data_IF_699962960425
#
_entry.id   IF_699962960425
#
_cell.length_a   1.000
_cell.length_b   1.000
_cell.length_c   1.000
_cell.angle_alpha   90.00
_cell.angle_beta   90.00
_cell.angle_gamma   90.00
#
_symmetry.space_group_name_H-M   'P 1'
#
loop_
_entity.id
_entity.type
_entity.pdbx_description
1 polymer ?
#
# COMPACT_ATOMS: atom_id res chain seq x y z
N UNK A 1 0.73 -2.62 46.32
CA UNK A 1 1.56 -2.23 45.20
C UNK A 1 3.02 -2.16 45.63
N UNK A 2 3.38 -3.72 45.40
CA UNK A 2 5.23 -3.58 45.48
C UNK A 2 6.45 -3.83 44.08
N UNK A 3 6.34 -2.97 44.06
CA UNK A 3 7.73 -2.89 42.94
C UNK A 3 8.54 -3.82 43.41
N UNK A 4 9.12 -4.71 42.57
CA UNK A 4 10.71 -5.29 42.59
C UNK A 4 11.38 -4.96 42.89
N UNK A 5 12.40 -5.11 44.25
CA UNK A 5 13.77 -4.42 44.15
C UNK A 5 14.65 -4.90 43.58
N UNK A 6 15.75 -4.29 43.36
CA UNK A 6 16.65 -4.44 42.83
C UNK A 6 17.90 -5.72 42.90
N UNK A 7 17.84 -6.24 43.99
CA UNK A 7 18.11 -7.42 44.77
C UNK A 7 16.81 -8.50 43.91
N UNK A 8 15.75 -8.46 44.15
CA UNK A 8 14.62 -9.32 43.11
C UNK A 8 14.51 -9.49 41.66
N UNK A 9 15.41 -8.45 40.99
CA UNK A 9 15.47 -8.25 39.50
C UNK A 9 16.67 -8.80 39.12
N UNK A 10 18.08 -8.94 40.26
CA UNK A 10 18.82 -9.70 40.26
C UNK A 10 18.92 -11.03 39.99
N UNK A 11 18.11 -11.70 41.27
CA UNK A 11 17.79 -13.35 40.97
C UNK A 11 16.75 -13.71 39.73
N UNK A 12 15.60 -12.86 39.31
CA UNK A 12 15.05 -13.06 38.19
C UNK A 12 15.95 -13.27 37.09
N UNK A 13 17.05 -12.34 36.94
CA UNK A 13 17.89 -12.31 36.02
C UNK A 13 18.59 -13.72 35.67
N UNK A 14 19.44 -13.65 37.13
CA UNK A 14 20.13 -15.32 37.52
C UNK A 14 19.17 -16.62 36.60
N UNK A 15 18.18 -16.69 37.23
CA UNK A 15 16.99 -17.67 36.93
C UNK A 15 16.92 -17.69 35.38
N UNK A 16 16.73 -16.46 34.70
CA UNK A 16 15.87 -16.54 33.30
C UNK A 16 17.47 -17.19 32.22
N UNK A 17 18.56 -16.24 32.87
CA UNK A 17 20.04 -16.78 32.05
C UNK A 17 20.14 -18.24 32.47
N UNK A 18 19.44 -18.70 33.35
CA UNK A 18 20.46 -20.63 33.80
C UNK A 18 18.83 -21.19 33.19
N UNK A 19 17.79 -20.77 32.70
CA UNK A 19 16.75 -21.19 31.75
C UNK A 19 17.16 -21.69 30.39
N UNK A 20 16.37 -22.75 30.02
CA UNK A 20 16.91 -22.98 28.58
C UNK A 20 15.61 -22.44 27.60
N UNK A 21 14.61 -22.05 28.28
CA UNK A 21 12.80 -21.43 27.54
C UNK A 21 13.62 -20.39 27.22
N UNK A 22 13.21 -19.49 25.76
CA UNK A 22 13.24 -18.66 25.33
C UNK A 22 12.29 -17.71 25.31
N UNK A 23 12.22 -16.34 25.62
CA UNK A 23 11.44 -15.57 25.81
C UNK A 23 11.20 -14.95 27.15
N UNK A 24 10.01 -14.24 27.49
CA UNK A 24 10.14 -13.64 28.86
C UNK A 24 8.52 -14.15 29.48
N UNK A 25 7.76 -15.06 28.55
CA UNK A 25 6.40 -14.65 28.66
C UNK A 25 6.07 -15.57 30.14
N UNK A 26 6.60 -16.87 30.51
CA UNK A 26 6.51 -18.14 31.30
C UNK A 26 7.67 -17.17 32.49
N UNK A 27 8.44 -16.21 32.83
CA UNK A 27 8.85 -15.35 33.48
C UNK A 27 7.63 -14.45 34.22
N UNK A 28 6.80 -13.79 33.30
CA UNK A 28 5.39 -13.00 33.64
C UNK A 28 4.92 -13.61 34.08
N UNK A 29 4.44 -14.73 33.90
CA UNK A 29 3.31 -16.10 34.02
C UNK A 29 3.52 -16.12 35.88
N UNK A 30 4.93 -16.62 35.97
CA UNK A 30 5.53 -17.55 37.19
C UNK A 30 5.70 -16.05 38.07
N UNK A 31 5.96 -14.77 38.08
CA UNK A 31 5.74 -13.53 38.79
C UNK A 31 4.63 -13.17 39.09
N UNK A 32 3.51 -13.52 38.48
CA UNK A 32 2.25 -12.90 38.42
C UNK A 32 1.49 -13.86 39.51
N UNK A 33 1.87 -15.34 39.02
CA UNK A 33 1.56 -16.10 40.15
C UNK A 33 1.82 -15.93 42.06
N UNK A 34 3.02 -15.43 41.97
CA UNK A 34 3.60 -14.95 42.95
C UNK A 34 3.07 -13.87 43.71
N UNK A 35 2.20 -13.35 42.92
CA UNK A 35 1.36 -12.42 43.46
C UNK A 35 2.57 -10.50 43.25
N UNK A 36 3.28 -10.67 42.02
CA UNK A 36 3.93 -9.85 41.60
C UNK A 36 3.24 -8.72 40.27
N UNK A 37 2.43 -7.97 40.17
CA UNK A 37 2.05 -7.28 38.98
C UNK A 37 3.12 -6.82 37.90
N UNK A 38 3.52 -7.43 37.26
CA UNK A 38 4.87 -7.54 35.99
C UNK A 38 4.41 -8.74 34.82
N UNK A 39 4.33 -7.82 34.13
CA UNK A 39 4.22 -7.69 32.65
C UNK A 39 5.24 -8.48 32.04
N UNK A 40 5.43 -9.23 30.23
CA UNK A 40 6.48 -9.63 29.83
C UNK A 40 6.89 -8.30 29.42
N UNK A 41 6.37 -7.31 28.97
CA UNK A 41 6.91 -6.05 28.64
C UNK A 41 7.97 -6.03 29.39
N UNK A 42 7.50 -5.49 30.57
CA UNK A 42 8.35 -4.78 31.74
C UNK A 42 9.85 -5.39 31.48
N UNK A 43 9.71 -6.70 31.78
CA UNK A 43 10.61 -7.57 31.70
C UNK A 43 11.44 -7.27 30.66
N UNK A 44 10.93 -7.78 29.41
CA UNK A 44 11.91 -7.18 27.89
C UNK A 44 12.37 -6.00 27.92
N UNK A 45 11.63 -4.89 28.77
CA UNK A 45 12.64 -3.95 28.78
C UNK A 45 13.76 -3.64 30.07
N UNK A 46 13.54 -4.64 30.74
CA UNK A 46 14.29 -4.24 32.08
C UNK A 46 15.85 -5.56 31.57
N UNK A 47 15.41 -6.44 30.61
CA UNK A 47 16.36 -7.16 30.00
C UNK A 47 16.80 -6.34 29.12
N UNK A 48 16.73 -5.58 27.95
CA UNK A 48 17.77 -5.02 27.16
C UNK A 48 18.53 -3.33 28.06
N UNK A 49 17.46 -3.69 29.15
CA UNK A 49 18.27 -2.05 29.45
C UNK A 49 19.87 -2.54 30.25
N UNK A 50 19.47 -3.74 30.71
CA UNK A 50 20.90 -4.41 31.51
C UNK A 50 21.59 -5.31 30.90
N UNK A 51 21.06 -5.79 29.59
CA UNK A 51 21.51 -6.37 28.51
C UNK A 51 22.52 -7.78 29.22
N UNK A 52 20.64 -8.60 29.50
CA UNK A 52 20.47 -10.23 29.47
C UNK A 52 21.39 -10.63 28.32
N UNK A 53 21.81 -11.98 28.86
CA UNK A 53 22.19 -12.63 27.54
C UNK A 53 22.17 -14.42 27.99
N UNK A 54 21.51 -15.14 27.60
CA UNK A 54 22.16 -16.00 27.92
C UNK A 54 23.39 -17.22 27.91
N UNK A 55 24.10 -17.44 28.35
CA UNK A 55 25.69 -18.12 28.03
C UNK A 55 25.49 -18.98 26.72
N UNK A 56 26.03 -18.60 25.52
CA UNK A 56 25.80 -19.56 24.62
C UNK A 56 25.24 -18.91 22.85
N UNK A 57 24.68 -17.69 23.56
CA UNK A 57 24.24 -17.03 22.18
C UNK A 57 24.67 -15.49 22.23
N UNK A 58 25.83 -15.72 21.52
CA UNK A 58 26.41 -14.13 21.16
C UNK A 58 25.21 -13.30 20.22
N UNK A 59 25.20 -12.31 20.96
CA UNK A 59 24.01 -11.78 20.66
C UNK A 59 24.49 -10.35 19.64
N UNK A 60 23.86 -10.77 18.35
CA UNK A 60 23.88 -9.93 17.19
C UNK A 60 23.01 -8.48 17.71
N UNK A 61 23.95 -7.63 18.36
CA UNK A 61 23.38 -6.64 18.42
C UNK A 61 23.83 -5.51 17.25
N UNK A 62 22.40 -5.00 16.70
CA UNK A 62 22.64 -4.08 15.42
C UNK A 62 23.69 -2.94 15.97
N UNK A 63 24.50 -3.23 15.45
CA UNK A 63 25.84 -2.07 15.33
C UNK A 63 25.33 -0.65 13.93
N UNK A 64 24.79 0.23 15.01
CA UNK A 64 24.59 1.12 13.50
C UNK A 64 26.06 1.37 13.37
N UNK A 65 26.54 2.07 12.35
CA UNK A 65 27.92 1.88 11.63
C UNK A 65 27.59 3.29 10.82
N UNK A 66 28.24 4.57 11.54
CA UNK A 66 28.36 6.07 10.62
C UNK A 66 29.24 5.70 9.91
N UNK A 67 29.39 6.43 8.82
CA UNK A 67 30.93 7.01 8.02
C UNK A 67 31.82 6.57 8.03
N UNK A 68 32.80 6.39 6.54
CA UNK A 68 33.60 6.61 6.21
C UNK A 68 34.83 5.27 6.06
N UNK A 69 35.31 4.83 4.70
CA UNK A 69 36.19 5.34 3.58
C UNK A 69 36.28 5.01 2.27
N UNK A 70 36.48 6.40 1.85
CA UNK A 70 37.06 5.84 0.31
C UNK A 70 37.98 5.32 -0.18
N UNK A 71 37.86 4.15 -0.99
CA UNK A 71 39.32 3.55 -1.36
C UNK A 71 38.79 3.07 -2.92
N UNK A 72 39.18 3.65 -3.89
CA UNK A 72 39.92 2.74 -4.82
C UNK A 72 39.03 2.25 -6.00
N UNK A 73 38.31 2.24 -7.11
CA UNK A 73 39.11 2.26 -8.21
C UNK A 73 39.74 0.76 -8.23
N UNK A 74 39.41 -0.63 -8.84
CA UNK A 74 39.54 -1.21 -10.21
C UNK A 74 38.24 -2.05 -10.49
N UNK A 75 38.87 -2.39 -11.44
CA UNK A 75 38.13 -3.80 -12.35
C UNK A 75 36.71 -3.36 -12.93
N UNK A 76 36.65 -2.07 -13.51
CA UNK A 76 35.94 -2.79 -14.95
C UNK A 76 36.83 -3.85 -15.81
N UNK A 77 36.00 -4.07 -16.87
CA UNK A 77 36.29 -5.19 -18.21
C UNK A 77 36.39 -7.04 -17.27
N UNK A 78 35.28 -7.56 -17.08
CA UNK A 78 35.23 -8.67 -17.41
C UNK A 78 33.53 -9.27 -17.14
N UNK A 79 32.45 -9.06 -18.06
CA UNK A 79 31.31 -9.88 -18.03
C UNK A 79 30.54 -9.39 -19.16
N UNK A 80 31.73 -9.07 -20.52
CA UNK A 80 30.79 -8.84 -21.59
C UNK A 80 31.09 -9.74 -22.74
N UNK A 81 31.20 -10.85 -22.26
CA UNK A 81 31.05 -12.44 -23.17
C UNK A 81 30.67 -13.20 -22.56
N UNK A 82 28.92 -13.17 -22.40
CA UNK A 82 28.27 -14.68 -22.33
C UNK A 82 27.08 -13.94 -22.68
N UNK A 83 26.62 -13.41 -23.02
CA UNK A 83 25.10 -12.88 -23.34
C UNK A 83 24.52 -13.33 -24.61
N UNK A 84 25.12 -14.44 -25.66
CA UNK A 84 24.85 -14.09 -27.11
C UNK A 84 24.74 -15.63 -27.47
N UNK A 85 24.06 -16.44 -26.53
CA UNK A 85 24.11 -18.03 -27.21
C UNK A 85 22.91 -18.67 -25.76
N UNK A 86 21.36 -18.28 -26.24
CA UNK A 86 20.53 -18.99 -25.33
C UNK A 86 18.71 -17.76 -26.52
N UNK A 87 19.22 -17.34 -27.59
CA UNK A 87 17.52 -17.08 -28.40
C UNK A 87 16.80 -17.97 -27.87
N UNK A 88 15.81 -17.55 -27.32
CA UNK A 88 14.46 -18.69 -27.10
C UNK A 88 13.53 -17.80 -28.57
N UNK A 89 13.37 -18.70 -29.56
CA UNK A 89 12.34 -17.90 -30.45
C UNK A 89 10.39 -17.58 -29.95
N UNK A 90 10.10 -16.70 -29.55
CA UNK A 90 8.93 -16.58 -29.16
C UNK A 90 8.30 -16.51 -30.24
N UNK A 91 7.66 -17.31 -30.67
CA UNK A 91 6.69 -17.30 -31.61
C UNK A 91 5.57 -16.60 -31.67
N UNK A 92 5.30 -15.43 -31.82
CA UNK A 92 4.29 -14.36 -31.81
C UNK A 92 3.02 -14.71 -32.79
N UNK A 93 1.65 -14.98 -32.85
CA UNK A 93 1.16 -15.33 -33.38
C UNK A 93 0.88 -14.38 -33.55
N UNK A 94 0.23 -13.90 -35.08
CA UNK A 94 0.09 -12.66 -36.16
C UNK A 94 -1.17 -12.29 -35.80
N UNK A 95 -1.30 -10.82 -35.42
CA UNK A 95 -2.50 -10.05 -34.97
C UNK A 95 -3.84 -10.41 -36.10
N UNK A 96 -4.49 -10.25 -35.89
CA UNK A 96 -6.16 -10.30 -36.57
C UNK A 96 -6.59 -9.19 -36.53
N UNK A 97 -6.71 -8.27 -37.57
CA UNK A 97 -7.51 -6.80 -37.80
C UNK A 97 -8.63 -7.30 -37.88
N UNK A 98 -9.33 -6.83 -36.80
CA UNK A 98 -10.87 -6.64 -36.73
C UNK A 98 -11.05 -5.05 -37.49
N UNK A 99 -12.01 -5.49 -38.25
CA UNK A 99 -12.13 -3.70 -38.85
C UNK A 99 -12.76 -2.48 -37.86
N UNK A 100 -12.05 -1.42 -38.26
CA UNK A 100 -12.53 0.11 -37.36
C UNK A 100 -13.63 0.42 -38.07
N UNK A 101 -14.85 0.64 -37.10
CA UNK A 101 -15.76 1.46 -37.41
C UNK A 101 -15.85 2.87 -37.84
N UNK A 102 -16.11 3.15 -38.57
CA UNK A 102 -16.03 4.81 -39.24
C UNK A 102 -16.46 5.65 -38.68
N UNK A 103 -15.86 6.78 -38.28
CA UNK A 103 -16.02 7.73 -37.30
C UNK A 103 -17.63 8.60 -38.04
N UNK A 104 -18.51 8.89 -37.56
CA UNK A 104 -19.39 9.96 -38.36
C UNK A 104 -19.08 11.05 -37.57
N UNK A 105 -19.47 12.36 -37.86
CA UNK A 105 -18.92 13.71 -37.99
C UNK A 105 -20.34 14.25 -36.60
N UNK A 106 -18.95 14.86 -35.67
CA UNK A 106 -19.43 15.79 -34.64
C UNK A 106 -20.66 16.90 -35.42
N UNK A 107 -22.13 16.69 -34.99
CA UNK A 107 -22.48 17.94 -34.82
C UNK A 107 -23.03 17.99 -33.35
N UNK A 108 -22.66 19.86 -33.99
CA UNK A 108 -22.59 20.61 -32.26
C UNK A 108 -24.52 20.71 -32.34
N UNK A 109 -25.18 20.94 -31.45
CA UNK A 109 -26.06 21.69 -30.85
C UNK A 109 -26.80 21.29 -29.68
N UNK A 110 -26.74 22.16 -28.77
CA UNK A 110 -27.55 21.84 -27.41
C UNK A 110 -27.14 21.47 -26.15
N UNK A 111 -26.65 22.17 -25.29
CA UNK A 111 -25.87 22.31 -23.58
C UNK A 111 -27.07 22.31 -23.40
N UNK A 112 -28.45 21.85 -23.20
CA UNK A 112 -29.33 22.15 -22.19
C UNK A 112 -30.48 20.80 -22.59
N UNK A 113 -29.97 19.82 -22.92
CA UNK A 113 -31.37 18.53 -23.11
C UNK A 113 -31.08 17.67 -21.39
N UNK A 114 -31.73 17.46 -20.90
CA UNK A 114 -32.10 16.25 -19.40
C UNK A 114 -31.71 15.36 -20.40
N UNK A 115 -30.61 14.74 -19.13
CA UNK A 115 -30.46 13.53 -19.88
C UNK A 115 -31.79 12.23 -19.82
N UNK A 116 -32.33 12.46 -21.53
CA UNK A 116 -33.21 11.12 -21.65
C UNK A 116 -32.70 9.70 -21.47
N UNK A 117 -33.00 9.12 -20.98
CA UNK A 117 -32.47 7.62 -21.22
C UNK A 117 -32.93 6.68 -22.25
N UNK A 118 -32.08 7.28 -23.09
CA UNK A 118 -32.14 5.75 -24.16
C UNK A 118 -32.22 4.60 -24.03
N UNK A 119 -32.99 3.67 -23.73
CA UNK A 119 -32.66 2.31 -23.62
C UNK A 119 -32.17 1.84 -24.81
N UNK A 120 -31.05 1.33 -24.54
CA UNK A 120 -29.76 0.23 -25.80
C UNK A 120 -30.90 -0.29 -26.03
N UNK A 121 -31.42 -1.17 -26.69
CA UNK A 121 -31.47 -2.71 -27.25
C UNK A 121 -30.62 -3.57 -26.65
N UNK A 122 -31.14 -4.69 -25.90
CA UNK A 122 -30.42 -5.63 -24.97
C UNK A 122 -30.22 -6.69 -25.76
N UNK A 123 -30.20 -6.75 -27.29
CA UNK A 123 -30.30 -7.25 -28.88
C UNK A 123 -29.39 -8.12 -29.46
N UNK A 124 -28.27 -8.16 -28.67
CA UNK A 124 -26.76 -8.55 -29.62
C UNK A 124 -25.87 -9.47 -28.26
N UNK A 125 -26.49 -9.93 -27.45
CA UNK A 125 -25.58 -10.69 -26.32
C UNK A 125 -25.79 -12.64 -26.85
N UNK A 126 -26.08 -12.92 -27.52
CA UNK A 126 -26.24 -14.32 -27.94
C UNK A 126 -24.68 -15.13 -27.29
N UNK A 127 -24.53 -15.50 -26.09
CA UNK A 127 -23.69 -16.63 -25.47
C UNK A 127 -24.41 -17.23 -24.11
N UNK A 128 -24.98 -18.35 -23.90
CA UNK A 128 -25.64 -18.96 -22.90
C UNK A 128 -25.07 -18.62 -21.68
N UNK A 129 -25.40 -17.91 -21.05
CA UNK A 129 -25.00 -17.68 -19.26
C UNK A 129 -26.11 -16.47 -18.71
N UNK A 130 -26.00 -16.26 -17.26
CA UNK A 130 -26.79 -15.28 -16.69
C UNK A 130 -26.04 -13.60 -17.69
N UNK A 131 -26.80 -13.35 -17.76
CA UNK A 131 -26.55 -11.81 -18.15
C UNK A 131 -25.43 -10.96 -17.34
N UNK A 132 -24.79 -10.62 -17.88
CA UNK A 132 -23.56 -9.90 -16.90
C UNK A 132 -24.62 -8.50 -16.13
N UNK A 133 -24.49 -8.28 -15.07
CA UNK A 133 -25.07 -6.91 -14.15
C UNK A 133 -24.19 -5.15 -14.69
N UNK A 134 -23.53 -5.54 -15.54
CA UNK A 134 -22.92 -4.47 -16.00
C UNK A 134 -23.63 -3.30 -17.09
N UNK A 135 -23.30 -2.56 -16.78
CA UNK A 135 -24.22 -1.43 -17.78
C UNK A 135 -22.99 -0.27 -18.13
N UNK A 136 -22.63 0.13 -19.64
CA UNK A 136 -21.91 0.76 -19.89
C UNK A 136 -22.11 2.72 -19.10
N UNK A 137 -23.18 2.86 -18.35
CA UNK A 137 -23.21 4.34 -17.97
C UNK A 137 -22.43 4.12 -16.21
N UNK A 138 -22.25 3.03 -16.12
CA UNK A 138 -21.43 2.40 -14.85
C UNK A 138 -19.83 3.04 -14.74
N UNK A 139 -19.63 3.26 -16.21
CA UNK A 139 -17.80 3.64 -16.50
C UNK A 139 -17.67 5.06 -15.35
N UNK A 140 -18.81 5.97 -15.97
CA UNK A 140 -18.59 7.57 -15.48
C UNK A 140 -19.20 7.35 -14.15
N UNK A 141 -20.17 6.63 -13.46
CA UNK A 141 -20.14 6.72 -12.57
C UNK A 141 -18.51 5.84 -11.71
N UNK A 142 -17.92 4.60 -12.00
CA UNK A 142 -16.41 4.77 -11.53
C UNK A 142 -15.51 5.77 -11.40
N UNK A 143 -15.51 6.55 -12.58
CA UNK A 143 -14.70 7.82 -12.78
C UNK A 143 -14.98 8.26 -11.67
N UNK A 144 -15.82 9.12 -11.51
CA UNK A 144 -16.22 9.42 -10.31
C UNK A 144 -16.27 9.28 -8.80
N UNK A 145 -16.64 8.00 -8.86
CA UNK A 145 -15.89 7.68 -7.40
C UNK A 145 -14.07 7.14 -7.20
N UNK A 146 -14.01 6.43 -8.36
CA UNK A 146 -11.86 6.86 -8.04
C UNK A 146 -11.35 8.17 -7.73
N UNK A 147 -12.19 9.35 -8.58
CA UNK A 147 -11.96 10.26 -8.31
C UNK A 147 -12.08 11.28 -7.12
N UNK A 148 -13.00 11.11 -6.08
CA UNK A 148 -13.02 10.52 -4.75
C UNK A 148 -11.96 9.83 -3.67
N UNK A 149 -11.48 9.17 -4.47
CA UNK A 149 -10.35 8.22 -4.31
C UNK A 149 -11.03 6.91 -3.20
N UNK A 150 -12.29 6.71 -4.12
CA UNK A 150 -13.17 5.06 -3.99
C UNK A 150 -12.04 3.78 -4.15
N UNK A 151 -12.02 2.69 -3.67
CA UNK A 151 -11.24 1.81 -3.86
C UNK A 151 -12.30 0.83 -4.23
N UNK A 152 -11.84 -0.01 -4.86
CA UNK A 152 -12.30 -1.08 -5.65
C UNK A 152 -13.68 -2.32 -4.63
N UNK A 153 -13.65 -2.16 -3.44
CA UNK A 153 -14.26 -2.80 -2.41
C UNK A 153 -15.51 -1.81 -2.56
N UNK A 154 -15.29 -0.44 -2.10
CA UNK A 154 -16.49 0.84 -2.23
C UNK A 154 -17.01 0.79 -3.50
N UNK A 155 -17.09 0.76 -4.63
CA UNK A 155 -16.68 0.33 -6.07
C UNK A 155 -17.90 -0.51 -6.38
N UNK A 156 -17.39 -2.22 -5.45
CA UNK A 156 -18.25 -2.76 -4.94
C UNK A 156 -19.33 -3.26 -4.37
N UNK A 157 -19.25 -2.62 -2.99
CA UNK A 157 -20.18 -2.04 -2.48
C UNK A 157 -21.58 -0.91 -3.08
N UNK A 158 -21.14 0.10 -3.66
CA UNK A 158 -21.72 1.21 -4.00
C UNK A 158 -22.51 0.08 -5.34
N UNK A 159 -22.31 -0.61 -6.56
CA UNK A 159 -22.35 -1.28 -6.95
C UNK A 159 -23.54 -2.89 -7.09
N UNK A 160 -23.85 -3.01 -5.48
CA UNK A 160 -24.02 -4.08 -4.69
C UNK A 160 -23.31 -5.29 -5.71
N UNK A 161 -22.30 -5.40 -6.12
CA UNK A 161 -21.96 -6.87 -6.62
C UNK A 161 -20.21 -6.90 -5.86
N UNK A 162 -20.15 -8.01 -5.76
CA UNK A 162 -18.78 -8.62 -5.69
C UNK A 162 -17.42 -8.03 -6.09
N UNK A 163 -16.43 -8.19 -5.32
CA UNK A 163 -15.11 -7.09 -5.77
C UNK A 163 -14.67 -8.37 -7.21
N UNK A 164 -14.89 -9.88 -6.61
CA UNK A 164 -14.77 -10.37 -8.22
C UNK A 164 -15.55 -9.88 -9.19
N UNK A 165 -16.98 -9.17 -9.52
CA UNK A 165 -17.07 -8.79 -10.44
C UNK A 165 -16.81 -7.90 -11.08
N UNK A 166 -16.60 -7.07 -9.99
CA UNK A 166 -15.58 -5.50 -10.07
C UNK A 166 -14.17 -6.01 -10.88
N UNK A 167 -13.71 -7.00 -10.88
CA UNK A 167 -12.38 -7.33 -10.83
C UNK A 167 -12.70 -8.29 -12.56
N UNK A 168 -13.69 -8.82 -12.86
CA UNK A 168 -13.80 -9.64 -13.55
C UNK A 168 -14.58 -8.10 -14.56
N UNK A 169 -15.25 -7.20 -14.10
CA UNK A 169 -15.42 -5.95 -15.26
C UNK A 169 -14.22 -5.32 -15.87
N UNK A 170 -13.25 -5.27 -15.32
CA UNK A 170 -11.92 -4.44 -15.69
C UNK A 170 -11.26 -5.66 -16.92
N UNK A 171 -11.53 -6.80 -16.60
CA UNK A 171 -10.71 -7.59 -17.47
C UNK A 171 -11.51 -7.62 -19.19
N UNK A 172 -13.17 -7.78 -18.44
CA UNK A 172 -13.79 -7.78 -19.80
C UNK A 172 -14.42 -6.52 -20.80
N UNK A 173 -14.14 -5.28 -20.02
CA UNK A 173 -14.56 -4.07 -20.22
C UNK A 173 -13.35 -3.09 -20.56
N UNK A 174 -12.92 -2.83 -21.60
CA UNK A 174 -11.61 -1.97 -21.40
C UNK A 174 -12.42 -0.14 -21.41
N UNK A 175 -12.88 0.42 -21.45
CA UNK A 175 -13.62 1.38 -21.31
C UNK A 175 -13.58 1.49 -19.55
N UNK A 176 -14.57 0.62 -18.78
CA UNK A 176 -14.21 0.60 -17.29
C UNK A 176 -13.40 0.58 -16.97
N UNK A 177 -12.20 -0.19 -17.24
CA UNK A 177 -10.53 -0.39 -17.12
C UNK A 177 -10.12 1.23 -17.10
N UNK A 178 -10.39 1.98 -17.78
CA UNK A 178 -9.71 3.30 -18.32
C UNK A 178 -10.37 3.91 -17.49
N UNK A 179 -11.75 4.01 -17.09
CA UNK A 179 -12.72 5.30 -16.37
C UNK A 179 -11.85 4.64 -15.14
N UNK A 180 -11.66 4.21 -14.33
CA UNK A 180 -11.28 3.86 -13.45
C UNK A 180 -9.61 4.42 -13.61
N UNK A 181 -8.52 3.57 -13.85
CA UNK A 181 -7.42 4.69 -13.98
C UNK A 181 -7.51 5.93 -14.50
N UNK A 182 -8.09 6.38 -15.07
CA UNK A 182 -7.91 7.87 -15.46
C UNK A 182 -8.82 8.65 -13.75
N UNK A 183 -9.63 8.54 -13.15
CA UNK A 183 -10.15 8.67 -11.77
C UNK A 183 -9.30 8.38 -10.60
N UNK A 184 -8.45 7.36 -10.68
CA UNK A 184 -7.02 7.40 -9.85
C UNK A 184 -5.90 8.13 -10.07
N UNK A 185 -5.90 8.87 -10.87
CA UNK A 185 -4.73 9.39 -11.80
C UNK A 185 -4.80 11.22 -10.99
N UNK A 186 -6.27 11.33 -11.18
CA UNK A 186 -6.79 12.31 -10.88
C UNK A 186 -6.64 12.72 -9.09
N UNK A 187 -7.44 11.48 -8.61
CA UNK A 187 -6.79 11.51 -6.99
C UNK A 187 -5.78 11.41 -6.64
N UNK A 188 -4.53 10.75 -7.21
CA UNK A 188 -3.53 10.55 -6.59
C UNK A 188 -2.65 11.86 -7.19
N UNK A 189 -2.82 12.39 -8.30
CA UNK A 189 -2.49 13.96 -8.52
C UNK A 189 -2.43 15.01 -7.24
N UNK A 190 -3.59 15.19 -6.81
CA UNK A 190 -4.20 15.86 -5.64
C UNK A 190 -3.45 15.69 -4.19
N UNK A 191 -2.96 14.48 -4.00
CA UNK A 191 -2.48 13.91 -2.97
C UNK A 191 -1.15 14.19 -3.52
N UNK A 192 -0.33 13.88 -4.59
CA UNK A 192 0.80 14.40 -5.08
C UNK A 192 1.23 16.08 -4.90
N UNK A 193 0.34 16.41 -5.28
CA UNK A 193 0.22 18.52 -4.93
C UNK A 193 0.09 18.63 -3.26
N UNK A 194 -0.09 17.75 -2.45
CA UNK A 194 -0.43 18.12 -1.11
C UNK A 194 0.53 17.57 -0.28
N UNK A 195 1.07 16.52 -1.09
CA UNK A 195 2.30 16.32 -0.86
C UNK A 195 3.64 17.22 -1.09
N UNK A 196 3.75 17.62 -1.94
CA UNK A 196 4.36 18.57 -2.97
C UNK A 196 4.71 19.85 -2.16
N UNK A 197 3.48 20.76 -1.85
CA UNK A 197 3.20 21.67 -0.92
C UNK A 197 3.94 21.58 0.65
N UNK A 198 3.11 20.14 1.33
CA UNK A 198 3.91 19.86 2.45
C UNK A 198 5.69 19.62 2.52
N UNK A 199 5.99 19.22 1.41
CA UNK A 199 7.59 19.01 1.18
C UNK A 199 8.47 20.53 1.15
N UNK A 200 8.22 21.26 0.63
CA UNK A 200 8.28 22.56 0.11
C UNK A 200 7.96 23.89 1.01
N UNK A 201 7.09 23.41 2.03
CA UNK A 201 6.51 24.25 3.02
C UNK A 201 5.44 25.45 2.27
N UNK A 202 4.21 25.63 2.61
CA UNK A 202 3.46 26.70 2.24
C UNK A 202 3.17 27.83 3.35
N UNK A 203 2.08 28.77 2.40
CA UNK A 203 1.81 29.67 3.72
C UNK A 203 -0.13 29.60 3.40
N UNK A 204 -0.30 30.17 4.25
CA UNK A 204 -2.16 29.30 4.42
C UNK A 204 -2.76 30.59 5.53
N UNK A 205 -3.93 31.11 4.52
CA UNK A 205 -4.47 31.74 5.64
C UNK A 205 -5.61 31.52 6.75
N UNK A 206 -5.03 31.36 8.00
CA UNK A 206 -6.22 31.08 9.06
C UNK A 206 -7.34 32.23 9.02
N UNK A 207 -8.69 31.71 8.80
CA UNK A 207 -9.63 32.44 9.24
C UNK A 207 -10.01 32.08 11.09
N UNK A 208 -10.11 32.50 11.99
CA UNK A 208 -10.95 32.38 12.95
C UNK A 208 -11.49 33.77 13.53
N UNK A 209 -12.87 32.52 13.47
CA UNK A 209 -14.14 33.66 14.18
C UNK A 209 -13.86 33.80 16.04
N UNK A 210 -13.78 34.99 16.13
CA UNK A 210 -14.30 35.35 17.79
C UNK A 210 -15.60 35.44 17.87
N UNK A 211 -16.39 35.06 18.93
CA UNK A 211 -17.75 35.93 19.14
C UNK A 211 -17.14 36.69 20.02
N UNK A 212 -17.39 38.12 20.24
CA UNK A 212 -17.41 38.76 21.08
C UNK A 212 -19.13 39.52 21.29
N UNK A 213 -18.83 39.54 22.85
CA UNK A 213 -20.02 40.38 24.00
C UNK A 213 -19.79 42.06 23.45
N UNK A 214 -20.88 42.32 22.58
CA UNK A 214 -20.66 44.14 22.89
C UNK A 214 -20.94 44.39 24.01
N UNK A 215 -19.77 44.89 24.57
CA UNK A 215 -19.57 46.08 26.25
C UNK A 215 -20.70 47.09 25.26
N UNK A 216 -21.10 47.28 26.16
CA UNK A 216 -22.28 48.97 26.24
C UNK A 216 -20.78 49.02 26.31
N UNK A 217 -20.82 50.93 25.66
CA UNK A 217 -19.92 51.83 26.32
C UNK A 217 -21.09 52.71 27.23
N UNK A 218 -21.61 51.99 28.42
CA UNK A 218 -21.84 52.87 29.75
C UNK A 218 -20.97 54.07 29.93
N UNK A 219 -21.17 55.43 30.07
CA UNK A 219 -20.25 56.28 30.58
C UNK A 219 -21.06 56.35 32.00
N UNK A 220 -20.27 56.03 33.17
CA UNK A 220 -20.69 56.43 34.67
C UNK A 220 -22.07 55.99 35.14
N UNK A 221 -21.63 54.89 36.31
CA UNK A 221 -22.74 54.91 37.41
C UNK A 221 -23.77 53.73 37.20
N UNK A 222 -23.47 52.44 37.28
CA UNK A 222 -23.26 51.67 38.24
C UNK A 222 -25.12 50.74 37.96
N UNK A 223 -25.38 50.43 36.91
CA UNK A 223 -26.35 49.22 36.34
C UNK A 223 -25.89 48.56 35.78
N UNK A 224 -26.11 47.29 36.05
CA UNK A 224 -25.90 46.05 35.79
C UNK A 224 -27.47 45.14 35.37
N UNK A 225 -27.89 46.13 34.13
CA UNK A 225 -28.77 45.53 33.35
C UNK A 225 -28.59 44.17 32.83
N UNK A 226 -29.15 42.97 33.47
CA UNK A 226 -28.84 41.97 32.97
C UNK A 226 -29.94 41.77 31.46
N UNK A 227 -28.97 42.28 30.40
CA UNK A 227 -29.83 42.12 28.90
C UNK A 227 -30.26 40.80 28.57
N UNK A 228 -32.03 40.83 28.26
CA UNK A 228 -31.89 39.09 27.60
C UNK A 228 -31.44 38.42 26.66
N UNK A 229 -31.80 37.87 26.46
CA UNK A 229 -31.06 36.41 25.50
C UNK A 229 -31.43 36.91 24.23
N UNK A 230 -31.63 37.83 23.45
CA UNK A 230 -31.32 38.24 22.16
C UNK A 230 -31.10 39.46 21.36
N UNK A 231 -29.44 39.04 21.80
CA UNK A 231 -28.48 40.18 21.61
C UNK A 231 -27.64 39.54 20.41
N UNK A 232 -28.07 40.01 19.57
CA UNK A 232 -26.98 39.32 18.03
C UNK A 232 -25.34 39.90 18.65
N UNK A 233 -24.98 38.39 17.72
CA UNK A 233 -23.18 38.06 18.30
C UNK A 233 -23.10 38.65 17.51
N UNK A 234 -22.31 39.61 16.92
CA UNK A 234 -20.91 40.42 15.90
C UNK A 234 -20.08 39.70 16.13
N UNK A 235 -19.44 38.89 14.61
CA UNK A 235 -18.59 37.60 14.87
C UNK A 235 -17.45 38.77 14.01
N UNK A 236 -16.21 38.86 14.67
CA UNK A 236 -15.15 39.35 14.01
C UNK A 236 -14.22 38.28 13.78
N UNK A 237 -14.18 38.30 12.23
CA UNK A 237 -13.65 37.60 11.24
C UNK A 237 -12.02 37.98 11.44
N UNK A 238 -11.25 37.32 12.33
CA UNK A 238 -9.79 37.74 12.66
C UNK A 238 -9.14 36.66 11.13
N UNK A 239 -8.37 37.22 10.44
CA UNK A 239 -7.53 36.68 9.23
C UNK A 239 -5.98 36.59 9.43
N UNK A 240 -5.49 35.38 10.47
CA UNK A 240 -4.43 35.63 10.48
C UNK A 240 -3.30 34.55 9.38
N UNK A 241 -2.40 35.22 8.62
CA UNK A 241 -0.91 34.90 8.13
C UNK A 241 -0.40 33.81 8.53
N UNK A 242 -0.25 32.43 8.59
CA UNK A 242 0.71 31.03 9.18
C UNK A 242 1.23 30.45 7.82
N UNK A 243 2.38 30.19 8.54
CA UNK A 243 3.47 29.60 7.61
C UNK A 243 3.81 28.19 8.15
N UNK A 244 3.76 27.41 6.89
CA UNK A 244 3.94 25.33 7.27
C UNK A 244 5.29 25.99 6.69
N UNK A 245 6.85 25.20 7.62
CA UNK A 245 7.69 25.05 7.54
C UNK A 245 7.87 23.65 6.45
N UNK A 246 8.70 23.02 5.72
CA UNK A 246 9.06 22.55 4.64
C UNK A 246 8.96 20.95 5.71
N UNK A 247 8.41 19.62 5.30
CA UNK A 247 8.59 18.64 6.14
C UNK A 247 9.72 18.08 5.48
N UNK A 248 10.64 17.44 6.27
CA UNK A 248 11.75 16.99 5.74
C UNK A 248 11.60 15.62 5.21
N UNK A 249 10.58 14.43 5.82
CA UNK A 249 10.08 13.25 5.60
C UNK A 249 9.32 13.35 4.58
N UNK A 250 8.10 14.53 3.72
CA UNK A 250 7.65 14.72 2.81
C UNK A 250 8.43 14.80 1.46
N UNK A 251 9.67 15.48 1.79
CA UNK A 251 10.67 15.91 0.87
C UNK A 251 11.40 14.72 0.31
N UNK A 252 11.73 13.94 1.52
CA UNK A 252 12.56 12.55 1.40
C UNK A 252 11.39 11.38 0.65
N UNK A 253 10.15 11.45 0.88
CA UNK A 253 8.98 10.44 0.24
C UNK A 253 9.12 11.29 -1.68
N UNK A 254 8.68 11.82 -1.43
CA UNK A 254 8.85 12.76 -2.60
C UNK A 254 9.83 12.71 -3.91
N UNK A 255 11.42 12.98 -3.52
CA UNK A 255 12.63 12.86 -4.13
C UNK A 255 13.20 11.23 -4.21
N UNK A 256 12.06 10.02 -3.62
CA UNK A 256 12.26 8.73 -3.82
C UNK A 256 11.46 8.06 -4.88
N UNK A 257 9.90 9.15 -5.28
CA UNK A 257 9.06 9.01 -6.37
C UNK A 257 9.35 9.15 -7.21
N UNK A 258 9.91 10.54 -7.12
CA UNK A 258 10.67 11.13 -8.49
C UNK A 258 11.85 10.67 -9.18
N UNK A 259 13.16 10.63 -8.22
CA UNK A 259 14.53 10.49 -8.62
C UNK A 259 14.92 8.94 -7.94
N UNK A 260 14.13 7.90 -8.33
CA UNK A 260 14.45 6.59 -7.37
C UNK A 260 16.04 6.14 -8.03
N UNK A 261 16.34 6.22 -8.74
CA UNK A 261 18.28 6.00 -9.10
C UNK A 261 18.77 6.67 -8.02
N UNK A 262 18.77 7.94 -7.23
CA UNK A 262 19.06 8.38 -6.61
C UNK A 262 18.63 7.89 -5.02
N UNK A 263 17.53 8.20 -4.57
CA UNK A 263 16.96 8.70 -3.57
C UNK A 263 16.67 7.16 -3.21
N UNK A 264 16.37 5.75 -4.19
CA UNK A 264 16.03 4.62 -3.71
C UNK A 264 16.97 3.88 -2.82
N UNK A 265 16.43 3.31 -1.54
CA UNK A 265 17.33 2.65 -0.36
C UNK A 265 18.35 1.53 -1.88
N UNK A 266 19.10 1.12 -1.63
CA UNK A 266 20.44 0.03 -2.54
C UNK A 266 19.85 -1.30 -1.71
N UNK A 267 19.25 -2.04 -2.02
CA UNK A 267 19.50 -3.72 -1.46
C UNK A 267 20.44 -4.47 -1.58
N UNK A 268 21.49 -4.79 -1.29
CA UNK A 268 22.39 -5.20 -1.73
C UNK A 268 22.12 -6.60 -1.11
N UNK A 269 21.78 -7.50 -2.13
CA UNK A 269 20.79 -8.90 -1.96
C UNK A 269 22.41 -9.45 -2.14
N UNK A 270 23.25 -9.87 -1.32
CA UNK A 270 23.96 -11.11 -1.12
C UNK A 270 24.15 -12.58 -1.39
N UNK A 271 23.55 -12.52 -2.44
CA UNK A 271 23.06 -14.05 -2.91
C UNK A 271 24.26 -15.35 -3.07
N UNK A 272 24.43 -15.39 -1.28
CA UNK A 272 26.16 -16.18 -0.87
C UNK A 272 25.30 -17.72 -0.67
N UNK A 273 23.75 -18.14 -1.28
CA UNK A 273 23.65 -19.09 -0.99
C UNK A 273 23.99 -20.24 -1.91
N UNK A 274 25.70 -20.32 -1.93
CA UNK A 274 26.05 -21.81 -2.65
C UNK A 274 25.03 -22.80 -2.77
N UNK A 275 24.29 -22.98 -3.32
CA UNK A 275 23.70 -24.52 -3.61
C UNK A 275 24.63 -25.38 -4.21
N UNK A 276 24.84 -26.09 -3.27
CA UNK A 276 25.64 -27.17 -3.08
C UNK A 276 25.73 -27.93 -4.94
N UNK A 277 26.42 -28.51 -5.39
CA UNK A 277 26.39 -28.64 -7.24
C UNK A 277 25.72 -30.28 -6.57
N UNK A 278 25.71 -31.33 -5.65
CA UNK A 278 24.90 -32.33 -5.68
C UNK A 278 23.55 -32.09 -5.60
N UNK A 279 22.80 -31.11 -5.04
CA UNK A 279 21.82 -30.30 -4.96
C UNK A 279 21.31 -29.80 -5.65
N UNK A 280 22.01 -29.60 -7.09
CA UNK A 280 21.53 -28.68 -8.31
C UNK A 280 21.15 -29.84 -9.34
N UNK A 281 21.92 -31.26 -8.83
CA UNK A 281 21.73 -32.36 -10.00
C UNK A 281 20.67 -33.18 -9.47
N UNK A 282 20.18 -33.05 -8.20
CA UNK A 282 19.44 -33.60 -7.64
C UNK A 282 18.04 -33.11 -7.90
N UNK A 283 17.55 -31.69 -8.02
CA UNK A 283 17.06 -30.63 -8.53
C UNK A 283 16.37 -31.10 -9.84
N UNK A 284 17.32 -30.54 -10.95
CA UNK A 284 17.66 -31.10 -12.25
C UNK A 284 16.77 -32.36 -12.15
N UNK A 285 17.22 -33.14 -11.69
CA UNK A 285 16.79 -34.87 -12.27
C UNK A 285 15.62 -35.13 -11.86
N UNK A 286 14.87 -34.55 -10.36
CA UNK A 286 13.17 -34.47 -10.00
C UNK A 286 12.68 -33.75 -10.56
N UNK A 287 13.45 -32.15 -11.09
CA UNK A 287 12.35 -31.69 -12.23
C UNK A 287 11.92 -32.25 -13.24
N UNK A 288 13.26 -32.84 -14.10
CA UNK A 288 12.98 -33.31 -15.64
C UNK A 288 11.92 -34.61 -15.66
N UNK A 289 11.76 -35.61 -14.33
CA UNK A 289 11.10 -36.73 -14.23
C UNK A 289 9.97 -36.52 -13.58
N UNK A 290 9.27 -35.30 -12.93
CA UNK A 290 8.04 -34.73 -12.44
C UNK A 290 7.35 -34.10 -13.42
N UNK A 291 8.45 -33.89 -14.86
CA UNK A 291 7.92 -32.76 -15.95
C UNK A 291 7.56 -34.27 -17.04
N UNK A 292 8.44 -35.16 -17.29
CA UNK A 292 8.26 -36.23 -17.86
C UNK A 292 6.39 -36.77 -17.60
N UNK A 293 6.72 -37.09 -16.59
CA UNK A 293 5.23 -37.62 -15.96
C UNK A 293 3.60 -36.63 -15.78
N UNK A 294 4.29 -35.00 -16.34
CA UNK A 294 3.23 -34.44 -16.43
C UNK A 294 3.21 -34.12 -18.00
N UNK A 295 3.60 -34.90 -18.48
CA UNK A 295 3.71 -34.86 -20.42
C UNK A 295 2.87 -36.39 -20.58
N UNK A 296 3.53 -37.05 -19.63
CA UNK A 296 3.02 -38.32 -19.58
C UNK A 296 1.23 -38.22 -19.61
N UNK A 297 1.16 -37.52 -18.37
CA UNK A 297 -0.36 -37.46 -18.03
C UNK A 297 -1.46 -37.04 -19.24
N UNK A 298 -1.00 -35.74 -19.77
CA UNK A 298 -1.34 -34.88 -20.74
C UNK A 298 -1.30 -35.47 -21.89
N UNK A 299 -0.47 -36.42 -22.26
CA UNK A 299 -0.36 -37.45 -23.49
C UNK A 299 -1.95 -38.17 -22.93
N UNK A 300 -1.49 -38.90 -22.11
CA UNK A 300 -3.13 -40.06 -21.99
C UNK A 300 -4.28 -39.43 -21.73
N UNK A 301 -4.04 -37.87 -21.61
CA UNK A 301 -5.22 -37.31 -21.45
C UNK A 301 -5.66 -37.04 -22.63
N UNK A 302 -4.88 -36.66 -23.97
CA UNK A 302 -4.79 -36.46 -25.19
C UNK A 302 -5.80 -37.34 -25.90
N UNK A 303 -4.92 -38.70 -25.62
CA UNK A 303 -5.12 -40.12 -26.23
C UNK A 303 -6.89 -40.65 -25.97
N UNK A 304 -6.88 -40.05 -24.71
CA UNK A 304 -8.56 -40.43 -24.28
C UNK A 304 -9.57 -39.58 -24.91
N UNK A 305 -8.86 -38.03 -25.00
CA UNK A 305 -10.15 -37.16 -26.34
C UNK A 305 -9.39 -37.39 -27.50
N UNK A 306 -9.64 -38.63 -28.39
CA UNK A 306 -9.01 -38.57 -29.43
C UNK A 306 -8.23 -37.67 -29.76
N UNK A 307 -7.71 -36.76 -29.97
CA UNK A 307 -6.60 -35.86 -30.16
C UNK A 307 -5.05 -36.33 -30.76
N UNK A 308 -5.13 -37.50 -30.41
CA UNK A 308 -3.35 -38.08 -30.82
C UNK A 308 -3.28 -39.34 -30.80
N UNK A 309 -2.78 -40.37 -32.09
CA UNK A 309 -3.16 -41.68 -32.06
C UNK A 309 -1.93 -42.29 -31.07
N UNK A 310 -2.60 -43.66 -30.66
CA UNK A 310 -1.56 -44.31 -30.31
C UNK A 310 -0.72 -44.92 -30.65
N UNK A 311 0.59 -44.46 -30.87
CA UNK A 311 1.81 -44.94 -31.39
C UNK A 311 2.89 -44.06 -30.77
#
# INVERSE_FOLDING_TARGET
>A
MAKLSKEQWADIRRRWEADERDGHQWLADELTAQGYEVNRATIAKAASRQGWAKNGQENIASKNVTQSDKTSRENVTQNVTLRDEMSLTNVTPAPTEKPVPEATPETDSDANAEPQWEEVDEAEARHGGRPSKYMPHFDRQARLLCRLGATDAELAEFFMVSESTINLWKLNYITFSESIKSGKVWADAEAADGLFRRATGFRYKEVKTKQVRPMAAGDGEGSIVAAGDDDLQVVEVVTTEKEVPPDTSAAFIWLRNRRPKDWRDKIEVENTTKLDPEMLVRIKTVFVERMAAARERQRKVLIERGLIDEN
#
